data_IF_273401067024
#
_entry.id   IF_273401067024
#
_cell.length_a   1.000
_cell.length_b   1.000
_cell.length_c   1.000
_cell.angle_alpha   90.00
_cell.angle_beta   90.00
_cell.angle_gamma   90.00
#
_symmetry.space_group_name_H-M   'P 1'
#
loop_
_entity.id
_entity.type
_entity.pdbx_description
1 polymer ?
#
# COMPACT_ATOMS: atom_id res chain seq x y z
N UNK A 1 -32.69 -8.53 -4.79
CA UNK A 1 -31.54 -8.25 -4.04
C UNK A 1 -30.57 -8.94 -4.31
N UNK A 2 -28.81 -8.94 -3.93
CA UNK A 2 -28.01 -10.43 -4.48
C UNK A 2 -27.17 -9.91 -3.28
N UNK A 3 -26.68 -11.14 -2.94
CA UNK A 3 -25.72 -11.12 -1.66
C UNK A 3 -24.43 -11.34 -2.61
N UNK A 4 -23.04 -10.55 -2.18
CA UNK A 4 -21.56 -10.90 -3.04
C UNK A 4 -20.68 -10.70 -1.72
N UNK A 5 -20.06 -12.01 -2.41
CA UNK A 5 -18.90 -12.44 -1.13
C UNK A 5 -17.68 -12.00 -1.77
N UNK A 6 -16.87 -11.67 -1.11
CA UNK A 6 -15.39 -10.76 -1.36
C UNK A 6 -14.06 -11.94 -1.01
N UNK A 7 -13.40 -12.33 -1.42
CA UNK A 7 -12.41 -13.43 -1.44
C UNK A 7 -10.81 -13.26 -1.55
N UNK A 8 -10.27 -13.10 -0.76
CA UNK A 8 -9.13 -13.36 -0.91
C UNK A 8 -7.54 -13.70 -0.45
N UNK A 9 -6.64 -14.12 -1.05
CA UNK A 9 -5.71 -15.16 -0.79
C UNK A 9 -4.34 -15.03 -1.80
N UNK A 10 -3.14 -15.60 -1.46
CA UNK A 10 -1.95 -15.18 -1.61
C UNK A 10 -1.51 -16.83 -2.94
N UNK A 11 -2.57 -17.59 -2.66
CA UNK A 11 -2.45 -18.79 -3.93
C UNK A 11 -3.31 -18.54 -5.11
N UNK A 12 -2.12 -18.23 -6.49
CA UNK A 12 -3.07 -17.89 -7.65
C UNK A 12 -3.46 -18.55 -7.71
N UNK A 13 -3.52 -20.34 -7.42
CA UNK A 13 -4.10 -21.20 -8.18
C UNK A 13 -5.63 -21.41 -7.49
N UNK A 14 -6.03 -21.09 -6.09
CA UNK A 14 -6.78 -20.53 -5.59
C UNK A 14 -7.70 -19.89 -6.01
N UNK A 15 -6.95 -18.95 -6.15
CA UNK A 15 -8.04 -17.30 -7.06
C UNK A 15 -8.36 -17.56 -8.39
N UNK A 16 -7.42 -18.33 -9.05
CA UNK A 16 -8.28 -18.65 -10.58
C UNK A 16 -9.27 -19.77 -10.67
N UNK A 17 -8.90 -20.43 -9.20
CA UNK A 17 -10.05 -21.59 -9.60
C UNK A 17 -11.44 -20.98 -8.91
N UNK A 18 -11.53 -20.03 -7.81
CA UNK A 18 -12.53 -19.40 -7.66
C UNK A 18 -12.66 -18.21 -8.15
N UNK A 19 -12.37 -17.56 -9.13
CA UNK A 19 -12.91 -16.32 -10.20
C UNK A 19 -11.61 -16.40 -11.62
N UNK A 20 -12.00 -16.93 -12.41
CA UNK A 20 -11.72 -16.93 -13.68
C UNK A 20 -10.59 -15.58 -13.98
N UNK A 21 -11.14 -14.24 -13.86
CA UNK A 21 -10.29 -13.27 -13.86
C UNK A 21 -10.31 -12.54 -12.47
N UNK A 22 -8.97 -12.78 -11.69
CA UNK A 22 -9.02 -12.68 -10.20
C UNK A 22 -8.38 -11.24 -10.19
N UNK A 23 -8.94 -10.65 -9.29
CA UNK A 23 -8.27 -9.13 -9.29
C UNK A 23 -6.70 -9.45 -8.43
N UNK A 24 -5.23 -8.99 -9.48
CA UNK A 24 -4.33 -9.08 -8.88
C UNK A 24 -3.56 -7.85 -8.41
N UNK A 25 -3.40 -7.40 -7.19
CA UNK A 25 -3.00 -6.44 -6.29
C UNK A 25 -1.94 -6.07 -6.86
N UNK A 26 -1.87 -4.39 -7.48
CA UNK A 26 -0.08 -4.06 -7.79
C UNK A 26 0.16 -3.44 -6.31
N UNK A 27 1.83 -3.90 -6.47
CA UNK A 27 2.65 -3.41 -5.20
C UNK A 27 2.29 -0.75 -5.82
N UNK A 28 2.93 -0.40 -4.54
CA UNK A 28 2.58 0.85 -4.80
C UNK A 28 3.84 1.45 -5.77
N UNK A 29 3.24 2.31 -6.12
CA UNK A 29 4.52 3.52 -6.78
C UNK A 29 4.89 4.27 -5.69
N UNK A 30 6.52 4.56 -6.05
CA UNK A 30 7.38 5.34 -4.96
C UNK A 30 6.13 6.38 -4.56
N UNK A 31 6.01 7.40 -5.65
CA UNK A 31 4.90 8.35 -5.18
C UNK A 31 3.40 7.62 -4.44
N UNK A 32 2.86 6.63 -4.90
CA UNK A 32 1.78 6.25 -4.08
C UNK A 32 2.26 6.05 -2.44
N UNK A 33 3.77 5.71 -2.43
CA UNK A 33 4.20 5.14 -1.32
C UNK A 33 5.05 5.78 -0.07
N UNK A 34 4.95 7.08 -0.83
CA UNK A 34 5.59 8.88 -0.41
C UNK A 34 3.65 9.47 0.50
N UNK A 35 3.10 9.13 -0.34
CA UNK A 35 1.42 9.42 -0.06
C UNK A 35 0.95 8.91 0.97
N UNK A 36 1.24 7.52 1.03
CA UNK A 36 0.77 6.68 2.47
C UNK A 36 1.19 7.40 3.60
N UNK A 37 3.11 7.19 3.42
CA UNK A 37 3.72 7.38 4.43
C UNK A 37 3.45 8.70 5.36
N UNK A 38 2.96 9.97 4.43
CA UNK A 38 2.46 11.11 5.04
C UNK A 38 1.57 11.17 5.28
N UNK A 39 0.37 10.27 4.92
CA UNK A 39 -0.83 10.28 5.41
C UNK A 39 -0.71 9.57 6.82
N UNK A 40 0.55 8.58 6.75
CA UNK A 40 0.31 7.57 8.14
C UNK A 40 1.18 8.54 9.38
N UNK A 41 1.76 9.01 9.09
CA UNK A 41 3.07 9.83 9.88
C UNK A 41 2.75 11.39 10.37
N UNK A 42 1.89 11.87 9.35
CA UNK A 42 1.50 13.10 9.70
C UNK A 42 -0.18 13.69 9.45
N UNK A 43 -0.45 12.74 9.46
CA UNK A 43 -2.41 12.84 9.24
C UNK A 43 -2.44 13.64 7.81
N UNK A 44 -3.30 14.26 8.43
CA UNK A 44 -3.78 15.75 7.11
C UNK A 44 -3.22 16.45 6.52
N UNK A 45 -1.97 16.58 7.53
CA UNK A 45 -0.79 17.36 7.53
C UNK A 45 -0.13 17.66 5.90
N UNK A 46 0.62 18.32 5.58
CA UNK A 46 1.43 18.65 4.54
C UNK A 46 2.89 17.87 4.95
N UNK A 47 3.70 17.54 4.46
CA UNK A 47 5.31 16.99 4.83
C UNK A 47 5.89 18.46 4.88
N UNK A 48 6.67 18.87 6.10
CA UNK A 48 7.71 19.98 5.93
C UNK A 48 8.33 20.02 5.22
N UNK A 49 8.89 21.04 4.19
CA UNK A 49 9.83 20.61 3.43
C UNK A 49 11.03 20.04 3.86
N UNK A 50 11.69 20.08 4.80
CA UNK A 50 12.95 19.72 5.63
C UNK A 50 12.79 18.48 5.50
N UNK A 51 11.82 17.58 5.44
CA UNK A 51 11.46 16.18 5.73
C UNK A 51 10.56 15.57 3.90
N UNK A 52 10.82 16.32 3.03
CA UNK A 52 10.39 15.64 2.00
C UNK A 52 11.46 14.46 1.18
N UNK A 53 12.76 14.88 1.28
CA UNK A 53 13.89 14.03 0.59
C UNK A 53 13.69 12.98 1.81
N UNK A 54 13.33 12.94 2.95
CA UNK A 54 13.83 11.88 3.54
C UNK A 54 12.66 10.88 3.92
N UNK A 55 11.37 11.52 3.36
CA UNK A 55 10.10 10.72 2.84
C UNK A 55 10.15 9.81 1.93
N UNK A 56 10.91 10.65 0.50
CA UNK A 56 11.16 10.08 -0.37
C UNK A 56 11.78 8.76 -0.56
N UNK A 57 12.75 9.02 0.27
CA UNK A 57 14.14 7.84 0.84
C UNK A 57 13.66 6.98 1.38
N UNK A 58 12.61 7.18 2.49
CA UNK A 58 11.92 5.94 3.11
C UNK A 58 11.13 4.94 2.25
N UNK A 59 10.20 6.16 0.91
CA UNK A 59 9.51 5.65 0.55
C UNK A 59 9.73 4.53 -0.84
N UNK A 60 11.08 5.26 -1.29
CA UNK A 60 11.84 4.16 -2.08
C UNK A 60 12.12 2.98 -1.68
N UNK A 61 12.91 2.56 -0.32
CA UNK A 61 12.95 1.73 0.37
C UNK A 61 12.08 0.67 0.65
N UNK A 62 10.74 1.20 0.78
CA UNK A 62 9.78 0.18 0.84
C UNK A 62 9.50 -0.02 -0.31
N UNK A 63 9.99 -0.14 -1.05
CA UNK A 63 9.90 -1.36 -2.61
C UNK A 63 8.23 -1.21 -2.89
N UNK A 64 6.94 -0.44 -2.50
CA UNK A 64 5.75 -0.60 -2.92
C UNK A 64 4.98 -1.68 -2.09
N UNK A 65 5.34 -1.79 -1.13
CA UNK A 65 4.80 -2.76 -0.10
C UNK A 65 4.24 -1.75 0.96
N UNK A 66 2.51 -1.76 0.65
CA UNK A 66 2.22 -1.07 1.75
C UNK A 66 2.45 -0.96 3.31
N UNK A 67 2.57 -2.35 3.42
CA UNK A 67 2.70 -2.82 4.99
C UNK A 67 4.20 -2.14 5.46
N UNK A 68 5.12 -2.32 4.56
CA UNK A 68 6.65 -1.89 4.91
C UNK A 68 6.78 -0.67 5.55
N UNK A 69 5.56 0.35 4.29
CA UNK A 69 5.62 1.87 4.55
C UNK A 69 4.95 1.97 5.88
N UNK A 70 3.60 1.70 6.75
CA UNK A 70 3.05 2.17 7.59
C UNK A 70 3.88 1.55 9.05
N UNK A 71 4.06 0.25 8.67
CA UNK A 71 5.07 -0.38 10.07
C UNK A 71 6.03 1.18 10.04
N UNK A 72 6.86 1.69 9.23
CA UNK A 72 8.08 2.48 9.91
C UNK A 72 7.21 3.61 10.55
N UNK A 73 6.03 3.95 10.44
CA UNK A 73 5.83 5.28 11.17
C UNK A 73 4.50 4.54 12.55
N UNK A 74 4.57 3.17 12.87
CA UNK A 74 3.79 2.15 14.18
C UNK A 74 5.16 2.63 15.19
N UNK A 75 4.14 3.18 16.18
CA UNK A 75 5.11 2.82 17.53
C UNK A 75 5.73 2.32 18.20
#
# INVERSE_FOLDING_TARGET
MGDRIMMTTLDKRVATYANPDPLNLKFLTETESFELLIMRALGKGSCPDVLVQLGESIAEKCDGVPLAVVVIVEP
#
